data_IF_140544060891
#
_entry.id   IF_140544060891
#
_cell.length_a   1.000
_cell.length_b   1.000
_cell.length_c   1.000
_cell.angle_alpha   90.00
_cell.angle_beta   90.00
_cell.angle_gamma   90.00
#
_symmetry.space_group_name_H-M   'P 1'
#
loop_
_entity.id
_entity.type
_entity.pdbx_description
1 polymer ?
#
# COMPACT_ATOMS: atom_id res chain seq x y z
N UNK A 1 -32.27 22.59 -9.71
CA UNK A 1 -30.94 22.22 -8.26
C UNK A 1 -30.83 20.74 -8.72
N UNK A 2 -29.37 21.17 -9.63
CA UNK A 2 -28.99 19.76 -9.84
C UNK A 2 -27.77 19.34 -8.63
N UNK A 3 -28.07 18.46 -7.95
CA UNK A 3 -27.01 18.06 -6.73
C UNK A 3 -25.78 17.38 -7.20
N UNK A 4 -24.36 18.34 -7.47
CA UNK A 4 -23.39 18.11 -7.74
C UNK A 4 -22.98 17.07 -5.99
N UNK A 5 -23.22 15.90 -6.47
CA UNK A 5 -22.18 14.87 -5.83
C UNK A 5 -21.18 15.23 -5.10
N UNK A 6 -20.34 14.93 -4.13
CA UNK A 6 -18.59 15.73 -4.32
C UNK A 6 -18.25 14.75 -5.25
N UNK A 7 -17.20 15.56 -6.16
CA UNK A 7 -16.13 14.48 -6.60
C UNK A 7 -15.04 14.41 -5.51
N UNK A 8 -15.03 12.71 -5.50
CA UNK A 8 -13.70 12.23 -5.02
C UNK A 8 -12.65 12.50 -5.96
N UNK A 9 -11.65 12.88 -5.12
CA UNK A 9 -10.37 13.41 -6.19
C UNK A 9 -9.94 11.68 -7.02
N UNK A 10 -10.23 12.00 -8.04
CA UNK A 10 -10.16 10.81 -9.19
C UNK A 10 -8.03 10.76 -9.04
N UNK A 11 -7.73 9.79 -8.29
CA UNK A 11 -6.09 9.69 -8.06
C UNK A 11 -6.39 8.66 -9.56
N UNK A 12 -5.89 9.04 -10.74
CA UNK A 12 -5.68 8.31 -11.86
C UNK A 12 -3.97 7.45 -11.61
N UNK A 13 -3.10 7.92 -10.48
CA UNK A 13 -2.33 7.16 -10.33
C UNK A 13 -1.93 6.38 -9.13
N UNK A 14 -1.06 4.85 -9.50
CA UNK A 14 -1.20 3.78 -9.40
C UNK A 14 -0.83 3.56 -7.54
N UNK A 15 -1.10 2.99 -6.73
CA UNK A 15 -1.00 3.02 -5.91
C UNK A 15 0.83 3.07 -5.09
N UNK A 16 0.84 1.95 -5.82
CA UNK A 16 2.05 0.89 -5.57
C UNK A 16 3.12 1.72 -6.23
N UNK A 17 3.03 2.52 -7.41
CA UNK A 17 3.96 3.51 -8.12
C UNK A 17 4.14 4.77 -6.71
N UNK A 18 2.75 5.48 -6.28
CA UNK A 18 2.57 6.44 -5.26
C UNK A 18 3.57 6.13 -4.35
N UNK A 19 3.69 4.65 -3.84
CA UNK A 19 4.03 4.43 -3.02
C UNK A 19 5.71 4.25 -2.66
N UNK A 20 5.99 4.18 -3.82
CA UNK A 20 7.31 3.74 -4.48
C UNK A 20 7.90 5.34 -4.90
N UNK A 21 7.48 6.09 -4.91
CA UNK A 21 7.73 7.67 -5.42
C UNK A 21 7.76 8.11 -3.34
N UNK A 22 6.67 7.81 -3.15
CA UNK A 22 6.86 8.26 -1.52
C UNK A 22 7.89 7.95 -0.81
N UNK A 23 8.66 6.79 -0.91
CA UNK A 23 9.69 6.14 -0.60
C UNK A 23 11.00 6.57 -1.23
N UNK A 24 10.71 6.66 -1.73
CA UNK A 24 11.96 7.25 -2.40
C UNK A 24 12.28 9.09 -2.65
N UNK A 25 11.55 9.56 -2.69
CA UNK A 25 11.67 10.64 -2.01
C UNK A 25 11.66 11.29 -0.68
N UNK A 26 11.39 9.72 0.28
CA UNK A 26 11.17 10.35 2.08
C UNK A 26 10.07 10.74 2.21
N UNK A 27 8.96 10.99 1.87
CA UNK A 27 7.85 11.47 2.02
C UNK A 27 7.37 11.23 3.61
N UNK A 28 6.31 11.56 3.73
CA UNK A 28 5.60 10.83 5.14
C UNK A 28 4.73 9.95 4.63
N UNK A 29 4.23 8.70 5.35
CA UNK A 29 3.01 7.86 4.88
C UNK A 29 2.20 8.20 6.48
N UNK A 30 1.33 8.85 6.09
CA UNK A 30 -0.12 9.17 7.47
C UNK A 30 -1.01 8.17 6.86
N UNK A 31 -1.23 7.59 7.89
CA UNK A 31 -2.59 6.77 8.03
C UNK A 31 -3.88 7.85 8.43
N UNK A 32 -4.93 7.74 8.12
CA UNK A 32 -6.35 8.68 8.59
C UNK A 32 -7.21 7.57 8.91
N UNK A 33 -8.26 7.69 9.60
CA UNK A 33 -9.25 7.51 10.15
C UNK A 33 -10.43 7.63 8.51
N UNK A 34 -11.86 7.25 8.92
CA UNK A 34 -13.27 8.10 7.55
C UNK A 34 -13.35 9.48 8.37
N UNK A 35 -12.78 10.11 8.60
CA UNK A 35 -12.95 11.54 9.08
C UNK A 35 -11.74 11.95 8.26
N UNK A 36 -10.94 11.71 8.02
CA UNK A 36 -9.56 11.96 7.39
C UNK A 36 -8.59 12.43 8.81
N UNK A 37 -8.87 12.31 10.03
CA UNK A 37 -8.00 12.59 10.81
C UNK A 37 -6.49 11.47 10.79
N UNK A 38 -5.49 12.20 11.44
CA UNK A 38 -4.56 11.37 11.65
C UNK A 38 -4.59 10.24 12.30
N UNK A 39 -4.49 8.87 12.38
CA UNK A 39 -4.11 7.53 13.25
C UNK A 39 -2.80 7.27 12.92
N UNK A 40 -2.40 6.43 14.31
CA UNK A 40 -1.32 5.91 14.51
C UNK A 40 -1.67 3.98 14.36
N UNK A 41 -3.19 3.87 14.64
CA UNK A 41 -3.58 2.79 14.75
C UNK A 41 -3.83 2.04 13.14
N UNK A 42 -3.42 1.09 12.88
CA UNK A 42 -4.05 0.46 11.21
C UNK A 42 -5.20 -0.27 11.77
N UNK A 43 -5.53 -0.88 12.58
CA UNK A 43 -7.32 -0.96 13.01
C UNK A 43 -8.23 0.44 12.72
N UNK A 44 -7.75 1.28 12.88
CA UNK A 44 -8.67 2.52 12.56
C UNK A 44 -8.52 3.25 11.36
N UNK A 45 -7.14 2.93 10.82
CA UNK A 45 -6.66 3.38 9.14
C UNK A 45 -7.81 3.22 8.17
N UNK A 46 -8.59 4.39 7.65
CA UNK A 46 -9.03 3.99 6.62
C UNK A 46 -8.54 4.36 5.12
N UNK A 47 -8.12 5.65 5.45
CA UNK A 47 -7.23 5.90 4.13
C UNK A 47 -5.95 6.14 4.45
N UNK A 48 -4.62 6.18 3.25
CA UNK A 48 -3.69 6.03 3.28
C UNK A 48 -3.09 7.49 2.71
N UNK A 49 -2.47 8.35 3.13
CA UNK A 49 -2.20 9.27 2.15
C UNK A 49 -0.43 9.20 2.04
N UNK A 50 -0.18 9.42 1.05
CA UNK A 50 1.33 9.01 0.58
C UNK A 50 1.81 10.55 -0.17
N UNK A 51 2.83 10.83 0.03
CA UNK A 51 3.04 11.81 -0.51
C UNK A 51 2.14 13.37 0.51
N UNK A 52 2.64 14.58 -1.28
CA UNK A 52 2.06 15.61 -1.07
C UNK A 52 0.02 15.90 -1.10
N UNK A 53 -0.10 14.69 -1.66
CA UNK A 53 -1.53 14.66 -2.65
C UNK A 53 -2.41 13.42 -2.46
N UNK A 54 -1.55 12.39 -2.60
CA UNK A 54 -2.48 11.01 -3.00
C UNK A 54 -2.90 10.26 -1.74
N UNK A 55 -4.14 10.37 -2.17
CA UNK A 55 -4.75 9.42 -1.10
C UNK A 55 -5.79 8.12 -1.52
N UNK A 56 -5.18 6.91 -0.98
CA UNK A 56 -6.01 6.06 -1.31
C UNK A 56 -7.03 5.36 -0.31
N UNK A 57 -7.63 4.85 -0.32
CA UNK A 57 -8.39 3.52 0.57
C UNK A 57 -7.56 2.84 0.84
N UNK A 58 -7.54 2.65 2.33
CA UNK A 58 -6.44 1.23 2.78
C UNK A 58 -6.08 0.51 2.26
N UNK A 59 -7.44 -0.55 1.40
CA UNK A 59 -7.77 -1.65 1.23
C UNK A 59 -7.49 -1.93 -0.17
N UNK A 60 -7.32 -0.76 -1.28
CA UNK A 60 -7.25 -0.54 -2.94
C UNK A 60 -5.72 -1.19 -2.65
N UNK A 61 -6.76 -2.49 -4.00
CA UNK A 61 -5.24 -3.19 -4.33
C UNK A 61 -4.26 -2.96 -5.40
N UNK A 62 -3.00 -3.47 -4.87
CA UNK A 62 -2.16 -2.84 -5.65
C UNK A 62 -1.80 -3.80 -6.94
N UNK A 63 -0.96 -3.43 -8.21
CA UNK A 63 -0.62 -4.25 -9.01
C UNK A 63 0.45 -5.49 -8.57
N UNK A 64 0.54 -5.61 -7.41
CA UNK A 64 1.92 -6.53 -7.30
C UNK A 64 0.87 -7.87 -6.65
N UNK A 65 1.27 -9.05 -7.45
CA UNK A 65 0.68 -10.28 -7.00
C UNK A 65 1.30 -11.48 -6.45
N UNK A 66 1.12 -12.09 -5.45
CA UNK A 66 1.63 -13.19 -4.83
C UNK A 66 0.75 -14.26 -5.87
N UNK A 67 -0.40 -13.98 -6.64
CA UNK A 67 -0.49 -15.83 -7.59
C UNK A 67 -0.96 -15.11 -8.79
N UNK A 68 -1.51 -16.39 -9.48
CA UNK A 68 -1.89 -16.29 -10.80
C UNK A 68 -3.25 -15.76 -11.08
N UNK A 69 -4.11 -15.70 -10.04
CA UNK A 69 -5.49 -15.15 -10.18
C UNK A 69 -5.69 -13.51 -10.48
N UNK A 70 -6.15 -12.85 -11.11
CA UNK A 70 -6.90 -11.29 -10.46
C UNK A 70 -6.49 -10.85 -9.23
N UNK A 71 -7.61 -11.40 -8.36
CA UNK A 71 -7.88 -10.96 -6.85
C UNK A 71 -6.32 -11.21 -6.06
N UNK A 72 -5.00 -12.19 -6.86
CA UNK A 72 -4.04 -12.61 -5.85
C UNK A 72 -2.96 -11.44 -5.83
N UNK A 73 -3.72 -10.07 -5.57
CA UNK A 73 -2.74 -9.13 -5.21
C UNK A 73 -2.66 -8.92 -3.86
N UNK A 74 -1.46 -7.87 -3.37
CA UNK A 74 -1.72 -7.05 -1.96
C UNK A 74 -2.51 -5.78 -2.02
N UNK A 75 -2.66 -5.52 -1.18
CA UNK A 75 -3.35 -4.28 -0.78
C UNK A 75 -2.49 -3.44 -0.01
N UNK A 76 -3.25 -1.71 -0.66
CA UNK A 76 -1.66 -0.78 -0.38
C UNK A 76 -1.46 -1.01 1.13
N UNK A 77 -2.39 -1.17 1.89
CA UNK A 77 -2.29 -1.47 3.58
C UNK A 77 -1.35 -2.46 3.91
N UNK A 78 -1.39 -3.83 2.98
CA UNK A 78 -0.40 -5.05 3.11
C UNK A 78 0.67 -4.17 2.62
N UNK A 79 1.35 -3.48 1.71
CA UNK A 79 3.02 -3.35 1.33
C UNK A 79 3.47 -2.41 2.01
N UNK A 80 2.47 -1.39 2.60
CA UNK A 80 3.18 -0.28 3.47
C UNK A 80 3.30 -0.69 4.48
N UNK A 81 2.70 -1.85 5.48
CA UNK A 81 2.66 -2.64 6.94
C UNK A 81 3.89 -3.37 6.94
N UNK A 82 4.37 -3.67 5.46
CA UNK A 82 5.26 -4.71 5.35
C UNK A 82 6.57 -3.61 5.71
N UNK A 83 6.24 -2.39 4.64
CA UNK A 83 7.63 -1.68 4.68
C UNK A 83 8.15 -0.22 6.00
N UNK A 84 6.86 -0.22 6.54
CA UNK A 84 7.62 0.15 7.89
C UNK A 84 7.88 -0.69 8.85
N UNK A 85 7.60 -2.46 8.55
CA UNK A 85 8.30 -3.86 9.73
C UNK A 85 9.47 -4.43 8.85
N UNK A 86 10.34 -3.63 7.76
CA UNK A 86 11.32 -4.14 7.20
C UNK A 86 12.27 -4.29 7.75
N UNK A 87 12.94 -3.82 9.08
CA UNK A 87 13.91 -4.14 9.89
C UNK A 87 13.72 -5.48 11.28
N UNK A 88 12.35 -5.19 11.29
CA UNK A 88 11.74 -6.10 12.18
C UNK A 88 12.05 -7.72 11.78
N UNK A 89 12.20 -8.74 12.45
CA UNK A 89 12.09 -9.95 12.40
C UNK A 89 11.18 -10.59 11.50
N UNK A 90 11.42 -11.27 10.29
CA UNK A 90 10.28 -11.71 9.81
C UNK A 90 8.78 -12.52 10.66
N UNK A 91 9.35 -12.97 11.61
CA UNK A 91 8.23 -14.09 12.55
C UNK A 91 7.56 -13.07 13.12
N UNK A 92 8.16 -11.64 13.75
CA UNK A 92 8.05 -10.90 14.67
C UNK A 92 6.53 -10.04 14.07
N UNK A 93 7.12 -9.72 13.02
CA UNK A 93 6.36 -9.21 11.54
C UNK A 93 5.07 -9.84 11.25
N UNK A 94 4.94 -11.23 10.87
CA UNK A 94 3.73 -11.96 10.73
C UNK A 94 2.88 -12.47 11.80
N UNK A 95 3.53 -12.39 13.22
CA UNK A 95 2.57 -12.33 14.30
C UNK A 95 1.86 -10.52 14.77
N UNK A 96 2.55 -9.58 14.11
CA UNK A 96 2.09 -8.05 13.99
C UNK A 96 1.06 -7.97 12.84
N UNK A 97 1.11 -8.43 11.75
CA UNK A 97 0.45 -8.53 10.58
C UNK A 97 -1.10 -9.54 10.95
N UNK A 98 -0.20 -9.97 11.26
CA UNK A 98 -1.74 -11.36 12.04
C UNK A 98 -2.86 -10.57 13.23
N UNK A 99 -2.38 -10.04 14.48
CA UNK A 99 -2.87 -8.99 15.30
C UNK A 99 -3.70 -7.73 14.66
N UNK A 100 -3.12 -6.59 13.36
CA UNK A 100 -3.52 -6.14 12.81
C UNK A 100 -5.10 -6.45 11.47
N UNK A 101 -4.92 -7.43 11.68
CA UNK A 101 -5.49 -8.15 10.92
C UNK A 101 -5.24 -7.77 9.01
N UNK A 102 -4.27 -8.07 8.81
CA UNK A 102 -3.44 -7.79 7.38
C UNK A 102 -2.61 -8.49 6.84
N UNK A 103 -3.17 -8.74 5.66
CA UNK A 103 -2.08 -9.94 4.66
C UNK A 103 -0.74 -9.46 4.62
N UNK A 104 0.11 -9.99 5.17
CA UNK A 104 1.35 -10.30 4.90
C UNK A 104 1.94 -10.44 3.97
N UNK A 105 3.20 -10.08 3.55
CA UNK A 105 4.12 -9.89 2.47
C UNK A 105 4.63 -11.43 2.67
N UNK A 106 4.68 -12.39 1.93
CA UNK A 106 5.35 -13.38 1.82
C UNK A 106 6.40 -13.55 1.89
N UNK A 107 7.52 -14.57 2.48
CA UNK A 107 8.81 -14.62 2.67
C UNK A 107 9.40 -14.69 1.22
N UNK A 108 8.67 -14.94 0.18
CA UNK A 108 8.91 -15.40 -1.26
C UNK A 108 9.28 -14.34 -1.88
N UNK A 109 8.06 -13.06 -1.63
CA UNK A 109 7.96 -11.89 -2.03
C UNK A 109 8.91 -10.76 -1.29
N UNK A 110 9.48 -11.06 -0.03
CA UNK A 110 10.03 -10.26 0.38
C UNK A 110 11.01 -9.44 -0.16
N UNK A 111 11.69 -9.70 -0.94
CA UNK A 111 13.25 -8.97 -1.38
C UNK A 111 12.63 -8.66 -2.53
N UNK A 112 11.95 -8.92 -3.21
CA UNK A 112 11.48 -8.84 -4.65
C UNK A 112 10.75 -6.99 -4.31
N UNK A 113 9.67 -7.23 -3.42
CA UNK A 113 9.19 -5.92 -3.58
C UNK A 113 9.83 -4.97 -2.85
N UNK A 114 10.99 -4.99 -1.90
CA UNK A 114 11.92 -4.31 -0.99
C UNK A 114 12.84 -3.33 -2.27
N UNK A 115 13.11 -4.12 -3.29
CA UNK A 115 13.64 -3.93 -4.40
C UNK A 115 13.64 -3.00 -5.61
N UNK A 116 11.70 -3.08 -6.08
CA UNK A 116 11.11 -2.38 -6.12
C UNK A 116 11.14 -1.24 -5.93
N UNK A 117 10.68 -1.03 -4.56
CA UNK A 117 9.81 -0.31 -3.55
C UNK A 117 11.21 1.05 -3.85
N UNK A 118 12.07 0.28 -3.54
CA UNK A 118 13.73 1.19 -2.85
C UNK A 118 14.09 2.05 -4.74
N UNK A 119 13.81 1.08 -5.48
CA UNK A 119 14.11 1.50 -7.22
C UNK A 119 15.42 0.76 -7.65
N UNK A 120 16.03 -0.13 -6.76
CA UNK A 120 17.16 -1.20 -6.90
C UNK A 120 16.58 -1.71 -8.15
N UNK A 121 15.66 -2.02 -8.48
CA UNK A 121 15.11 -2.38 -9.66
C UNK A 121 14.09 -1.82 -10.51
N UNK A 122 13.45 -1.31 -11.50
CA UNK A 122 12.25 -1.03 -12.28
C UNK A 122 11.48 -1.38 -12.31
N UNK A 123 11.58 -2.89 -12.45
CA UNK A 123 10.43 -3.98 -12.96
C UNK A 123 10.47 -4.69 -11.29
N UNK A 124 9.78 -5.62 -11.29
CA UNK A 124 9.14 -6.63 -10.92
C UNK A 124 8.50 -7.65 -11.77
N UNK A 125 8.77 -9.36 -11.59
CA UNK A 125 7.88 -10.10 -12.51
C UNK A 125 6.41 -10.59 -11.70
N UNK A 126 6.35 -9.86 -10.36
CA UNK A 126 5.10 -10.12 -10.07
C UNK A 126 3.89 -8.72 -10.02
N UNK A 127 5.03 -7.53 -10.73
CA UNK A 127 4.04 -6.29 -11.28
C UNK A 127 3.39 -6.66 -12.45
N UNK A 128 2.07 -6.94 -12.85
CA UNK A 128 1.22 -6.79 -14.09
C UNK A 128 0.24 -5.13 -14.03
N UNK A 129 0.60 -5.26 -15.55
CA UNK A 129 -0.29 -4.02 -15.97
C UNK A 129 -1.97 -3.85 -15.46
N UNK A 130 -2.54 -3.00 -14.63
CA UNK A 130 -3.66 -2.91 -14.51
C UNK A 130 -4.42 -3.29 -15.28
N UNK A 131 -4.89 -3.89 -16.19
CA UNK A 131 -5.44 -4.10 -17.15
C UNK A 131 -7.18 -3.18 -17.28
N UNK A 132 -6.76 -1.95 -17.91
CA UNK A 132 -7.74 -0.99 -17.43
C UNK A 132 -9.61 -1.67 -18.05
#
# INVERSE_FOLDING_TARGET
MVNDSPKTPETSADPLEELKLSIKNKYPHILLDENKNIVTDFEKCKFIKLGENSIFDKDTPTNYYYGSSKNDNYSLISVLFFWLNIETEYYNYLKRAQKEKINAITFTYKTDIVEYLTGKKDKSPNIKSLQG
#
